data_IF_238962353822
#
_entry.id   IF_238962353822
#
_cell.length_a   1.000
_cell.length_b   1.000
_cell.length_c   1.000
_cell.angle_alpha   90.00
_cell.angle_beta   90.00
_cell.angle_gamma   90.00
#
_symmetry.space_group_name_H-M   'P 1'
#
loop_
_entity.id
_entity.type
_entity.pdbx_description
1 polymer ?
#
# COMPACT_ATOMS: atom_id res chain seq x y z
N UNK A 1 -7.57 2.69 0.40
CA UNK A 1 -7.40 3.60 1.67
C UNK A 1 -8.39 3.53 2.49
N UNK A 2 -9.20 2.95 3.35
CA UNK A 2 -10.37 2.78 4.35
C UNK A 2 -10.92 3.96 5.23
N UNK A 3 -11.79 4.57 4.93
CA UNK A 3 -12.23 5.60 5.50
C UNK A 3 -13.77 4.92 6.78
N UNK A 4 -13.51 5.43 7.26
CA UNK A 4 -14.36 5.57 8.62
C UNK A 4 -15.16 6.44 8.73
N UNK A 5 -16.38 6.88 8.45
CA UNK A 5 -17.55 8.10 8.79
C UNK A 5 -18.22 7.62 9.93
N UNK A 6 -18.88 8.31 10.78
CA UNK A 6 -19.67 8.53 12.10
C UNK A 6 -20.51 9.53 12.29
N UNK A 7 -21.69 9.37 11.84
CA UNK A 7 -22.49 10.81 12.62
C UNK A 7 -24.14 10.56 12.27
N UNK A 8 -24.54 10.77 13.45
CA UNK A 8 -26.19 10.19 13.77
C UNK A 8 -27.19 10.73 12.79
N UNK A 9 -26.65 11.97 12.14
CA UNK A 9 -27.26 12.48 11.51
C UNK A 9 -27.76 11.69 10.02
N UNK A 10 -28.41 11.18 9.46
CA UNK A 10 -28.25 10.50 8.11
C UNK A 10 -27.81 11.68 7.00
N UNK A 11 -28.20 12.78 6.89
CA UNK A 11 -28.38 13.25 6.07
C UNK A 11 -26.71 14.06 5.81
N UNK A 12 -26.46 14.53 7.27
CA UNK A 12 -24.99 15.37 7.22
C UNK A 12 -23.84 13.96 6.73
N UNK A 13 -24.01 12.75 7.31
CA UNK A 13 -23.49 11.06 6.65
C UNK A 13 -23.31 10.74 5.64
N UNK A 14 -24.44 11.14 4.80
CA UNK A 14 -24.64 10.53 3.19
C UNK A 14 -23.74 12.05 2.63
N UNK A 15 -24.08 13.12 3.09
CA UNK A 15 -23.22 14.22 2.23
C UNK A 15 -21.49 14.59 2.58
N UNK A 16 -21.18 13.98 3.62
CA UNK A 16 -20.25 13.93 4.26
C UNK A 16 -19.41 12.82 3.19
N UNK A 17 -19.83 11.26 2.97
CA UNK A 17 -20.02 10.14 2.24
C UNK A 17 -19.66 10.91 0.92
N UNK A 18 -20.26 11.84 0.51
CA UNK A 18 -19.89 12.15 -0.87
C UNK A 18 -18.99 13.04 -1.11
N UNK A 19 -18.68 13.79 -0.67
CA UNK A 19 -17.76 14.90 -0.05
C UNK A 19 -16.54 14.29 0.18
N UNK A 20 -16.28 13.17 0.56
CA UNK A 20 -15.13 12.17 0.80
C UNK A 20 -14.93 11.33 -0.35
N UNK A 21 -15.90 10.92 -0.66
CA UNK A 21 -15.81 10.07 -1.97
C UNK A 21 -14.89 11.35 -3.16
N UNK A 22 -15.64 12.36 -3.68
CA UNK A 22 -15.21 12.92 -4.39
C UNK A 22 -13.86 13.30 -4.35
N UNK A 23 -12.53 13.21 -2.82
CA UNK A 23 -11.67 13.87 -2.52
C UNK A 23 -10.88 12.68 -3.26
N UNK A 24 -11.83 11.51 -2.57
CA UNK A 24 -10.72 10.16 -2.02
C UNK A 24 -11.57 9.05 -3.28
N UNK A 25 -11.16 9.64 -4.58
CA UNK A 25 -12.04 8.34 -6.12
C UNK A 25 -11.50 7.11 -5.69
N UNK A 26 -10.64 6.29 -4.70
CA UNK A 26 -10.40 5.19 -4.78
C UNK A 26 -10.43 4.49 -3.35
N UNK A 27 -11.15 5.27 -2.44
CA UNK A 27 -11.24 4.74 -1.56
C UNK A 27 -11.93 3.81 -1.27
N UNK A 28 -12.18 2.88 0.05
CA UNK A 28 -13.46 2.30 0.68
C UNK A 28 -13.92 2.92 1.87
N UNK A 29 -15.11 3.35 2.35
CA UNK A 29 -16.01 4.33 2.51
C UNK A 29 -17.06 3.24 3.74
N UNK A 30 -16.66 3.34 4.60
CA UNK A 30 -17.61 2.87 5.64
C UNK A 30 -18.47 3.88 6.83
N UNK A 31 -19.84 3.94 6.59
CA UNK A 31 -20.69 5.22 7.43
C UNK A 31 -21.79 4.11 8.40
N UNK A 32 -21.48 4.63 9.76
CA UNK A 32 -22.37 4.16 10.64
C UNK A 32 -22.93 5.37 11.17
N UNK A 33 -23.99 5.46 11.28
CA UNK A 33 -24.99 6.05 12.43
C UNK A 33 -25.03 6.08 13.96
N UNK A 34 -24.20 4.81 14.54
CA UNK A 34 -24.29 4.59 15.77
C UNK A 34 -22.98 4.48 16.02
N UNK A 35 -21.91 5.31 16.96
CA UNK A 35 -20.93 5.35 17.25
C UNK A 35 -20.73 3.76 17.95
N UNK A 36 -21.85 2.59 18.52
CA UNK A 36 -21.96 1.40 18.65
C UNK A 36 -21.19 0.22 18.03
N UNK A 37 -22.38 1.01 16.47
CA UNK A 37 -21.89 -0.11 15.47
C UNK A 37 -20.57 -0.07 14.60
N UNK A 38 -20.21 1.34 14.73
CA UNK A 38 -18.62 1.00 14.37
C UNK A 38 -17.71 0.47 15.25
N UNK A 39 -17.82 0.94 16.48
CA UNK A 39 -16.89 -0.19 17.78
C UNK A 39 -16.93 -1.50 17.15
N UNK A 40 -17.95 -2.43 16.79
CA UNK A 40 -18.28 -3.57 16.71
C UNK A 40 -17.63 -3.41 15.76
N UNK A 41 -17.88 -3.22 14.48
CA UNK A 41 -17.15 -3.06 13.27
C UNK A 41 -15.75 -3.21 13.52
N UNK A 42 -15.05 -2.38 14.25
CA UNK A 42 -13.42 -2.53 14.65
C UNK A 42 -13.19 -3.35 15.11
N UNK A 43 -13.90 -3.73 16.17
CA UNK A 43 -12.86 -5.21 16.97
C UNK A 43 -12.76 -5.89 16.11
N UNK A 44 -14.08 -6.19 14.93
CA UNK A 44 -14.35 -7.57 13.97
C UNK A 44 -13.49 -7.41 13.13
N UNK A 45 -13.17 -6.51 13.01
CA UNK A 45 -12.00 -6.27 12.14
C UNK A 45 -10.41 -6.21 12.66
N UNK A 46 -10.59 -6.18 13.68
CA UNK A 46 -9.42 -6.34 13.96
C UNK A 46 -8.79 -7.01 14.65
N UNK A 47 -9.78 -8.28 14.77
CA UNK A 47 -9.66 -10.03 15.41
C UNK A 47 -9.70 -11.22 13.88
N UNK A 48 -10.46 -10.31 12.71
CA UNK A 48 -10.30 -11.40 11.78
C UNK A 48 -9.01 -10.93 10.94
N UNK A 49 -8.03 -9.94 11.26
CA UNK A 49 -6.96 -9.21 10.18
C UNK A 49 -7.54 -8.38 8.69
N UNK A 50 -8.51 -7.88 8.62
CA UNK A 50 -9.22 -7.48 8.37
C UNK A 50 -8.97 -5.69 8.31
N UNK A 51 -8.38 -5.37 7.07
CA UNK A 51 -7.72 -3.70 6.88
C UNK A 51 -8.06 -3.09 7.73
N UNK A 52 -7.70 -2.19 8.84
CA UNK A 52 -7.87 -1.37 9.71
C UNK A 52 -8.30 0.42 8.59
N UNK A 53 -8.71 1.20 9.15
CA UNK A 53 -9.62 2.49 9.07
C UNK A 53 -8.01 3.34 9.15
N UNK A 54 -7.62 3.66 7.78
CA UNK A 54 -6.41 4.72 7.75
C UNK A 54 -6.79 6.19 8.55
N UNK A 55 -8.29 6.46 7.86
CA UNK A 55 -8.75 8.03 8.28
C UNK A 55 -9.94 7.59 9.16
N UNK A 56 -10.60 8.64 10.09
CA UNK A 56 -11.99 8.17 10.56
C UNK A 56 -12.27 9.68 10.42
N UNK A 57 -13.73 10.17 10.03
CA UNK A 57 -14.14 11.63 10.09
C UNK A 57 -15.48 11.30 11.42
N UNK A 58 -15.64 11.87 12.42
CA UNK A 58 -16.21 11.56 13.52
C UNK A 58 -17.19 12.80 13.78
N UNK A 59 -18.57 13.24 13.84
CA UNK A 59 -19.08 13.41 14.73
C UNK A 59 -19.27 13.91 16.40
N UNK A 60 -19.38 15.32 16.92
CA UNK A 60 -18.70 14.96 18.30
C UNK A 60 -19.87 14.74 18.94
N UNK A 61 -21.45 15.40 18.70
CA UNK A 61 -22.55 15.77 19.24
C UNK A 61 -23.05 14.15 19.03
N UNK A 62 -22.97 13.11 19.09
CA UNK A 62 -24.31 11.76 18.62
C UNK A 62 -24.48 11.37 20.13
N UNK A 63 -25.84 10.54 20.10
CA UNK A 63 -26.31 9.90 20.91
C UNK A 63 -26.01 9.01 21.36
N UNK A 64 -25.52 9.15 22.64
CA UNK A 64 -25.05 8.03 23.60
C UNK A 64 -23.50 8.33 23.97
N UNK A 65 -22.80 7.22 22.97
CA UNK A 65 -21.36 7.46 23.14
C UNK A 65 -20.79 9.16 22.06
N UNK A 66 -20.34 9.72 22.50
CA UNK A 66 -20.10 11.14 22.12
C UNK A 66 -18.83 10.82 20.96
N UNK A 67 -18.28 11.58 19.83
CA UNK A 67 -17.11 11.13 18.92
C UNK A 67 -15.96 11.28 19.84
N UNK A 68 -15.40 11.67 20.45
CA UNK A 68 -14.40 12.08 21.46
C UNK A 68 -14.05 10.84 22.04
N UNK A 69 -15.11 10.31 22.84
CA UNK A 69 -15.25 8.79 23.58
C UNK A 69 -14.85 7.98 22.32
N UNK A 70 -15.87 7.90 21.01
CA UNK A 70 -15.61 7.14 20.22
C UNK A 70 -14.03 7.40 19.76
N UNK A 71 -13.51 8.87 19.40
CA UNK A 71 -12.23 8.85 18.72
C UNK A 71 -10.95 8.36 19.91
N UNK A 72 -11.10 8.36 21.14
CA UNK A 72 -10.37 7.20 22.26
C UNK A 72 -10.25 5.84 21.94
N UNK A 73 -11.41 5.30 21.85
CA UNK A 73 -11.08 3.67 21.71
C UNK A 73 -10.95 3.70 20.45
N UNK A 74 -11.04 4.27 19.49
CA UNK A 74 -10.09 3.71 17.93
C UNK A 74 -8.44 3.85 18.46
N UNK A 75 -8.32 4.69 18.83
CA UNK A 75 -6.85 5.38 19.44
C UNK A 75 -6.16 4.31 20.29
N UNK A 76 -7.16 3.63 21.44
CA UNK A 76 -6.83 2.09 21.87
C UNK A 76 -6.80 1.36 21.51
N UNK A 77 -7.33 0.78 20.14
CA UNK A 77 -7.75 -0.25 19.14
C UNK A 77 -6.34 0.14 18.66
N UNK A 78 -5.98 0.97 17.50
CA UNK A 78 -4.89 1.07 16.43
C UNK A 78 -3.98 1.57 17.20
N UNK A 79 -3.82 2.78 18.02
CA UNK A 79 -2.41 2.83 18.03
C UNK A 79 -2.54 4.69 17.00
N UNK A 80 -2.04 4.47 16.33
CA UNK A 80 -1.44 4.98 15.24
C UNK A 80 -3.03 5.60 14.21
N UNK A 81 -4.19 6.32 14.12
CA UNK A 81 -5.03 6.30 13.59
C UNK A 81 -5.26 7.78 13.26
N UNK A 82 -5.78 8.60 11.85
CA UNK A 82 -6.10 9.33 11.73
C UNK A 82 -7.37 10.20 12.01
N UNK A 83 -7.61 11.34 12.75
CA UNK A 83 -8.63 11.52 13.68
C UNK A 83 -9.25 12.56 12.45
N UNK A 84 -10.43 13.13 12.01
CA UNK A 84 -11.12 14.02 11.36
C UNK A 84 -12.08 14.30 12.69
N UNK A 85 -12.34 15.54 13.34
CA UNK A 85 -13.73 15.40 13.57
C UNK A 85 -14.68 16.90 12.93
N UNK A 86 -15.96 15.89 12.83
CA UNK A 86 -16.92 17.12 11.43
C UNK A 86 -18.39 17.21 12.77
N UNK A 87 -17.98 18.80 12.99
CA UNK A 87 -19.15 19.27 13.68
C UNK A 87 -19.33 20.64 13.62
N UNK A 88 -20.88 20.65 14.18
CA UNK A 88 -21.71 22.09 14.11
C UNK A 88 -20.70 23.09 15.20
N UNK A 89 -20.14 23.15 16.29
CA UNK A 89 -19.73 23.54 17.44
C UNK A 89 -18.51 24.07 17.34
N UNK A 90 -17.76 25.04 17.43
CA UNK A 90 -16.43 25.30 17.67
C UNK A 90 -15.87 24.73 19.12
N UNK A 91 -16.79 25.05 20.26
CA UNK A 91 -16.49 24.29 21.84
C UNK A 91 -15.85 23.37 22.09
N UNK A 92 -15.71 22.54 20.90
CA UNK A 92 -14.77 21.42 21.24
C UNK A 92 -13.56 21.05 20.40
N UNK A 93 -13.30 22.38 20.27
CA UNK A 93 -12.08 22.43 19.46
C UNK A 93 -10.71 22.03 20.54
N UNK A 94 -10.55 22.42 21.88
CA UNK A 94 -9.86 22.04 22.76
C UNK A 94 -9.57 20.83 23.00
N UNK A 95 -10.62 20.01 23.48
CA UNK A 95 -10.81 18.64 23.39
C UNK A 95 -10.02 17.76 22.25
N UNK A 96 -10.63 18.17 21.37
CA UNK A 96 -10.27 17.39 20.16
C UNK A 96 -8.49 17.40 19.90
N UNK A 97 -7.86 18.47 20.14
CA UNK A 97 -6.45 18.76 20.21
C UNK A 97 -5.79 17.94 21.13
N UNK A 98 -6.54 17.69 22.38
CA UNK A 98 -5.93 17.09 23.30
C UNK A 98 -6.02 15.78 23.46
N UNK A 99 -6.66 15.52 22.32
CA UNK A 99 -6.78 13.86 21.73
C UNK A 99 -6.06 14.00 20.52
N UNK A 100 -5.60 15.18 20.51
CA UNK A 100 -4.36 14.57 19.51
C UNK A 100 -5.10 14.28 18.11
N UNK A 101 -6.05 14.95 17.52
CA UNK A 101 -6.69 15.18 16.26
C UNK A 101 -6.18 15.19 15.31
N UNK A 102 -6.28 14.63 13.82
CA UNK A 102 -5.68 15.21 12.57
C UNK A 102 -6.20 16.58 12.20
N UNK A 103 -7.27 16.59 12.62
CA UNK A 103 -7.98 18.01 11.91
C UNK A 103 -9.73 18.16 12.59
N UNK A 104 -9.95 19.38 12.50
CA UNK A 104 -11.49 19.60 12.90
C UNK A 104 -12.32 20.78 11.61
N UNK A 105 -13.53 20.26 10.91
CA UNK A 105 -14.12 20.67 10.51
C UNK A 105 -15.25 21.28 10.61
N UNK A 106 -15.59 22.15 10.34
CA UNK A 106 -16.95 23.08 10.79
C UNK A 106 -18.24 22.21 9.49
N UNK A 107 -18.74 22.11 10.06
CA UNK A 107 -20.30 21.50 9.15
C UNK A 107 -21.09 22.37 8.55
N UNK A 108 -21.32 22.96 7.09
CA UNK A 108 -21.35 21.99 6.30
C UNK A 108 -19.77 22.03 5.64
N UNK A 109 -19.31 20.45 5.33
CA UNK A 109 -18.18 20.09 5.17
C UNK A 109 -17.78 20.37 3.72
N UNK A 110 -16.82 21.05 3.11
CA UNK A 110 -16.50 21.04 1.57
C UNK A 110 -15.42 20.20 1.76
N UNK A 111 -15.91 19.84 -0.15
CA UNK A 111 -14.25 19.54 -0.91
C UNK A 111 -12.49 19.73 -0.33
N UNK A 112 -12.69 21.05 -0.22
CA UNK A 112 -12.03 21.94 -0.12
C UNK A 112 -11.05 21.94 1.31
N UNK A 113 -12.16 21.83 2.70
CA UNK A 113 -11.42 21.50 3.96
C UNK A 113 -11.45 20.40 3.92
N UNK A 114 -11.75 19.45 3.25
CA UNK A 114 -11.73 17.86 3.27
C UNK A 114 -10.36 17.90 2.92
N UNK A 115 -9.79 18.47 1.70
CA UNK A 115 -8.40 18.40 1.25
C UNK A 115 -7.05 18.78 1.78
N UNK A 116 -7.48 20.21 2.38
CA UNK A 116 -6.80 20.71 3.11
C UNK A 116 -6.40 19.91 4.60
N UNK A 117 -7.50 19.68 5.49
CA UNK A 117 -7.09 18.65 6.91
C UNK A 117 -6.40 17.68 6.02
N UNK A 118 -6.30 16.79 4.72
CA UNK A 118 -6.04 15.33 4.43
C UNK A 118 -4.37 16.20 4.10
N UNK A 119 -4.19 17.00 3.68
CA UNK A 119 -2.79 17.59 3.70
C UNK A 119 -2.28 17.76 4.95
N UNK A 120 -2.69 17.78 6.04
CA UNK A 120 -2.24 18.54 7.48
C UNK A 120 -2.93 17.11 8.27
N UNK A 121 -2.49 16.06 7.94
CA UNK A 121 -2.34 14.83 8.54
C UNK A 121 -1.34 14.38 9.63
N UNK A 122 -1.70 13.82 10.69
CA UNK A 122 -0.68 13.86 11.33
C UNK A 122 -0.03 12.38 11.46
N UNK A 123 -0.54 11.33 10.63
CA UNK A 123 0.18 10.49 10.43
C UNK A 123 0.02 10.37 8.98
N UNK A 124 0.86 10.03 8.03
CA UNK A 124 1.10 10.37 6.28
C UNK A 124 -0.27 8.93 6.04
N UNK A 125 -0.88 9.41 5.12
CA UNK A 125 -1.47 8.02 4.69
C UNK A 125 -0.08 7.33 3.92
N UNK A 126 -0.30 6.65 3.86
CA UNK A 126 0.55 5.40 2.74
C UNK A 126 -0.56 5.58 1.66
N UNK A 127 0.03 6.49 0.33
CA UNK A 127 -0.29 6.43 -0.88
C UNK A 127 -0.86 5.12 -0.71
N UNK A 128 -1.87 4.30 -0.80
CA UNK A 128 -2.74 3.55 -1.36
C UNK A 128 -2.39 3.63 -3.16
N UNK A 129 -1.38 2.87 -3.38
CA UNK A 129 -0.92 2.56 -4.17
C UNK A 129 -1.68 1.51 -5.02
N UNK A 130 -2.59 1.82 -6.07
CA UNK A 130 -3.23 0.71 -6.64
C UNK A 130 -2.20 -0.07 -7.19
N UNK A 131 -1.64 -1.18 -6.11
CA UNK A 131 -0.69 -2.03 -6.53
C UNK A 131 -2.18 -2.83 -6.69
N UNK A 132 -1.78 -3.59 -8.04
CA UNK A 132 -2.93 -4.95 -8.30
C UNK A 132 -1.74 -6.08 -7.81
N UNK A 133 -0.31 -6.24 -7.32
CA UNK A 133 0.00 -6.89 -7.17
C UNK A 133 0.91 -6.81 -6.08
N UNK A 134 1.40 -7.36 -4.91
CA UNK A 134 2.47 -7.22 -3.68
C UNK A 134 4.00 -8.31 -4.15
N UNK A 135 4.58 -7.88 -4.23
CA UNK A 135 6.33 -8.30 -4.25
C UNK A 135 6.90 -8.69 -2.61
N UNK A 136 7.63 -9.83 -2.55
CA UNK A 136 8.07 -9.98 -1.46
C UNK A 136 9.68 -10.09 -1.57
N UNK A 137 11.02 -9.56 -1.87
CA UNK A 137 11.69 -9.54 -1.89
C UNK A 137 12.88 -10.03 -0.75
N UNK A 138 12.34 -10.00 0.72
CA UNK A 138 12.98 -10.52 1.93
C UNK A 138 12.60 -11.91 2.03
N UNK A 139 13.88 -12.36 2.21
CA UNK A 139 13.54 -14.10 2.31
C UNK A 139 13.87 -14.00 0.76
N UNK A 140 12.62 -14.84 0.14
CA UNK A 140 12.30 -15.75 -0.86
C UNK A 140 11.41 -14.75 -1.63
N UNK A 141 11.79 -14.68 -3.09
CA UNK A 141 10.92 -13.63 -4.03
C UNK A 141 9.82 -14.55 -4.07
N UNK A 142 8.58 -13.57 -3.91
CA UNK A 142 7.16 -13.93 -3.84
C UNK A 142 6.81 -13.32 -4.61
N UNK A 143 5.52 -13.32 -5.10
CA UNK A 143 4.46 -12.28 -5.85
C UNK A 143 3.09 -12.97 -5.29
N UNK A 144 2.08 -12.10 -5.14
CA UNK A 144 0.86 -11.84 -4.45
C UNK A 144 -0.16 -10.70 -5.08
N UNK A 145 -1.49 -11.49 -5.75
CA UNK A 145 -2.71 -10.72 -5.75
C UNK A 145 -3.45 -10.55 -5.49
N UNK A 146 -3.70 -9.46 -4.47
CA UNK A 146 -4.49 -9.65 -3.06
C UNK A 146 -3.54 -10.59 -2.36
N UNK A 147 -4.21 -11.35 -2.01
CA UNK A 147 -3.66 -12.52 -0.58
C UNK A 147 -3.39 -14.01 -1.36
N UNK A 148 -3.25 -13.76 -2.78
CA UNK A 148 -2.81 -15.17 -3.17
C UNK A 148 -1.81 -15.01 -3.92
N UNK A 149 -1.01 -16.33 -3.87
CA UNK A 149 0.33 -16.72 -4.36
C UNK A 149 -0.11 -16.14 -5.97
N UNK A 150 0.59 -15.51 -6.61
CA UNK A 150 1.16 -15.64 -7.84
C UNK A 150 1.70 -16.62 -8.76
N UNK A 151 1.21 -18.04 -9.29
CA UNK A 151 1.39 -18.91 -10.44
C UNK A 151 2.09 -18.58 -11.49
N UNK A 152 3.50 -19.08 -11.66
CA UNK A 152 4.19 -18.78 -12.98
C UNK A 152 4.44 -20.44 -13.58
N UNK A 153 4.29 -20.61 -14.74
CA UNK A 153 4.15 -21.68 -15.44
C UNK A 153 5.59 -22.12 -14.98
N UNK A 154 6.82 -21.43 -15.63
CA UNK A 154 8.11 -21.47 -15.53
C UNK A 154 9.10 -20.72 -14.24
N UNK A 155 10.08 -21.22 -13.32
CA UNK A 155 10.57 -21.43 -12.41
C UNK A 155 11.25 -19.78 -12.61
N UNK A 156 11.92 -19.86 -14.40
CA UNK A 156 12.55 -18.97 -15.24
C UNK A 156 12.17 -17.79 -15.57
N UNK A 157 10.67 -17.58 -15.54
CA UNK A 157 9.59 -16.64 -15.65
C UNK A 157 9.74 -15.50 -14.30
N UNK A 158 9.61 -16.45 -13.36
CA UNK A 158 9.18 -16.11 -11.93
C UNK A 158 10.46 -14.97 -11.89
N UNK A 159 12.05 -15.75 -11.95
CA UNK A 159 13.49 -14.84 -12.11
C UNK A 159 13.32 -14.02 -12.68
N UNK A 160 12.66 -14.15 -14.33
CA UNK A 160 12.92 -12.85 -14.85
C UNK A 160 12.28 -11.65 -14.14
N UNK A 161 10.68 -11.87 -13.62
CA UNK A 161 10.04 -10.82 -13.33
C UNK A 161 11.11 -10.59 -11.53
N UNK A 162 11.63 -11.31 -10.95
CA UNK A 162 12.55 -10.55 -9.54
C UNK A 162 13.64 -10.14 -10.37
N UNK A 163 14.31 -10.07 -11.48
CA UNK A 163 15.20 -9.81 -11.69
C UNK A 163 14.92 -8.05 -12.23
N UNK A 164 13.76 -8.23 -13.03
CA UNK A 164 12.93 -6.75 -13.20
C UNK A 164 12.13 -5.83 -12.19
N UNK A 165 12.16 -6.53 -10.78
CA UNK A 165 11.58 -5.70 -9.59
C UNK A 165 12.92 -5.32 -9.02
N UNK A 166 14.35 -6.05 -8.71
CA UNK A 166 15.33 -5.56 -8.10
C UNK A 166 15.91 -4.03 -9.06
N UNK A 167 15.28 -4.01 -10.70
CA UNK A 167 15.87 -2.85 -11.42
C UNK A 167 15.32 -1.74 -10.82
N UNK A 168 14.02 -1.78 -10.00
CA UNK A 168 13.22 -0.59 -9.87
C UNK A 168 13.06 0.21 -10.82
N UNK A 169 12.49 -0.16 -12.34
CA UNK A 169 11.95 0.33 -13.36
C UNK A 169 12.68 0.74 -14.14
N UNK A 170 14.28 0.45 -13.83
CA UNK A 170 15.41 0.47 -15.07
C UNK A 170 15.09 0.23 -16.19
N UNK A 171 15.09 0.48 -17.30
CA UNK A 171 15.23 -0.33 -18.81
C UNK A 171 16.68 -1.31 -18.56
N UNK A 172 16.19 -2.21 -19.29
CA UNK A 172 16.98 -3.63 -18.93
C UNK A 172 16.99 -4.15 -20.40
N UNK A 173 18.07 -3.88 -21.53
CA UNK A 173 18.18 -4.56 -22.34
C UNK A 173 18.33 -6.37 -22.65
N UNK A 174 17.74 -6.58 -23.66
CA UNK A 174 17.60 -8.45 -23.84
C UNK A 174 18.99 -9.21 -23.35
N UNK A 175 20.46 -8.52 -24.47
CA UNK A 175 21.50 -8.87 -23.69
C UNK A 175 21.99 -9.20 -22.59
N UNK A 176 21.53 -8.03 -21.70
CA UNK A 176 21.66 -8.16 -20.05
C UNK A 176 21.04 -9.25 -19.08
N UNK A 177 19.48 -8.95 -19.41
CA UNK A 177 18.70 -9.83 -18.82
C UNK A 177 19.13 -11.79 -19.27
N UNK A 178 19.67 -11.92 -20.44
CA UNK A 178 20.16 -12.99 -21.04
C UNK A 178 20.87 -13.40 -20.05
N UNK A 179 22.07 -12.50 -20.14
CA UNK A 179 23.44 -12.79 -19.24
C UNK A 179 23.28 -13.25 -17.81
N UNK A 180 22.20 -12.21 -16.98
CA UNK A 180 22.05 -12.75 -15.88
C UNK A 180 21.60 -14.36 -15.21
N UNK A 181 19.81 -14.46 -16.45
CA UNK A 181 19.23 -15.26 -15.81
C UNK A 181 19.80 -16.86 -16.66
N UNK A 182 20.81 -16.76 -17.50
CA UNK A 182 21.51 -18.09 -17.91
C UNK A 182 23.23 -17.58 -18.09
N UNK A 183 23.44 -17.27 -16.94
CA UNK A 183 25.21 -16.91 -16.49
C UNK A 183 25.97 -18.24 -17.07
N UNK A 184 25.49 -19.32 -16.81
CA UNK A 184 26.53 -20.17 -17.51
C UNK A 184 26.39 -20.69 -19.17
N UNK A 185 25.13 -19.73 -19.78
CA UNK A 185 25.34 -20.14 -21.05
C UNK A 185 25.10 -19.45 -22.08
N UNK A 186 26.14 -19.50 -22.90
CA UNK A 186 26.21 -18.33 -24.27
C UNK A 186 24.88 -17.63 -24.48
N UNK A 187 25.37 -16.35 -25.27
CA UNK A 187 23.91 -16.18 -25.86
C UNK A 187 23.67 -16.30 -27.44
N UNK A 188 23.02 -17.38 -27.69
CA UNK A 188 22.73 -18.44 -28.63
C UNK A 188 21.38 -17.71 -29.47
N UNK A 189 20.64 -17.99 -30.60
CA UNK A 189 19.96 -17.82 -31.20
C UNK A 189 18.73 -18.96 -30.29
N UNK A 190 18.93 -20.04 -29.57
CA UNK A 190 18.08 -21.15 -28.90
C UNK A 190 18.01 -19.99 -27.63
N UNK A 191 19.08 -19.75 -27.08
CA UNK A 191 18.92 -18.93 -25.38
C UNK A 191 17.92 -17.64 -26.19
N UNK A 192 17.85 -17.12 -26.85
CA UNK A 192 17.05 -15.69 -27.21
C UNK A 192 15.69 -16.27 -27.37
N UNK A 193 15.77 -17.26 -28.54
CA UNK A 193 14.20 -17.76 -28.60
C UNK A 193 13.59 -18.53 -26.82
N UNK A 194 14.25 -18.63 -26.45
CA UNK A 194 14.28 -18.92 -24.98
C UNK A 194 13.30 -18.01 -24.33
N UNK A 195 14.35 -16.73 -24.65
CA UNK A 195 13.86 -15.49 -23.38
C UNK A 195 12.97 -14.84 -23.86
N UNK A 196 12.52 -14.97 -24.99
CA UNK A 196 11.05 -15.02 -25.43
C UNK A 196 9.90 -15.41 -25.20
N UNK A 197 9.97 -16.72 -25.07
CA UNK A 197 8.62 -16.98 -24.86
C UNK A 197 9.06 -16.67 -23.21
N UNK A 198 9.97 -16.53 -22.23
CA UNK A 198 9.71 -16.14 -20.70
C UNK A 198 9.15 -14.67 -20.95
N UNK A 199 9.21 -13.86 -21.88
CA UNK A 199 8.81 -12.30 -22.01
C UNK A 199 7.27 -12.54 -22.19
N UNK A 200 6.96 -13.63 -23.06
CA UNK A 200 5.29 -14.20 -23.20
C UNK A 200 4.69 -14.41 -22.00
N UNK A 201 5.17 -15.45 -21.39
CA UNK A 201 4.76 -16.36 -19.86
C UNK A 201 4.69 -15.45 -19.19
N UNK A 202 5.68 -14.82 -18.78
CA UNK A 202 5.38 -13.73 -18.00
C UNK A 202 4.25 -12.64 -18.26
N UNK A 203 4.02 -11.80 -19.32
CA UNK A 203 3.03 -11.03 -20.17
C UNK A 203 1.47 -11.92 -20.02
N UNK A 204 1.62 -13.00 -20.01
CA UNK A 204 0.51 -13.98 -20.21
C UNK A 204 0.04 -13.99 -18.32
N UNK A 205 1.29 -14.57 -17.56
CA UNK A 205 1.15 -14.19 -16.10
C UNK A 205 0.24 -13.20 -15.61
N UNK A 206 0.77 -11.88 -16.07
CA UNK A 206 0.60 -10.31 -15.61
C UNK A 206 -1.27 -10.24 -15.99
N UNK A 207 -1.41 -10.61 -17.00
CA UNK A 207 -2.79 -10.47 -17.71
C UNK A 207 -3.58 -11.25 -17.01
N UNK A 208 -3.57 -12.33 -16.36
CA UNK A 208 -4.28 -12.99 -15.92
C UNK A 208 -4.68 -12.91 -14.92
N UNK A 209 -3.84 -11.81 -13.76
CA UNK A 209 -4.26 -11.37 -12.38
C UNK A 209 -4.61 -9.61 -13.01
N UNK A 210 -5.07 -9.19 -13.95
CA UNK A 210 -4.80 -7.75 -14.30
C UNK A 210 -4.15 -7.10 -13.92
N UNK A 211 -2.64 -7.49 -14.29
CA UNK A 211 -1.35 -6.80 -13.66
C UNK A 211 -0.81 -6.51 -15.25
N UNK A 212 -1.38 -6.51 -16.35
CA UNK A 212 -0.58 -5.96 -18.00
C UNK A 212 0.20 -4.97 -17.76
N UNK A 213 -0.15 -3.98 -16.98
CA UNK A 213 0.46 -2.70 -17.18
C UNK A 213 1.45 -2.72 -16.17
N UNK A 214 1.89 -3.49 -15.33
CA UNK A 214 2.75 -3.45 -14.07
C UNK A 214 4.42 -3.56 -15.52
N UNK A 215 4.32 -4.15 -16.46
CA UNK A 215 5.20 -4.28 -17.49
C UNK A 215 5.35 -3.18 -18.53
N UNK A 216 6.62 -2.81 -18.67
CA UNK A 216 6.42 -1.87 -20.14
C UNK A 216 7.47 -2.59 -21.01
N UNK A 217 7.38 -2.69 -21.98
CA UNK A 217 7.99 -2.96 -23.47
C UNK A 217 8.03 -2.07 -24.26
N UNK A 218 9.86 -1.83 -24.53
CA UNK A 218 10.31 -1.38 -25.83
C UNK A 218 11.16 -1.98 -26.77
N UNK A 219 11.57 -1.49 -27.52
CA UNK A 219 12.25 -2.12 -28.90
C UNK A 219 13.37 -2.66 -28.29
N UNK A 220 13.31 -3.59 -27.52
CA UNK A 220 14.84 -4.85 -26.98
C UNK A 220 14.94 -4.15 -25.79
N UNK A 221 14.02 -3.45 -25.29
CA UNK A 221 14.03 -3.14 -23.68
C UNK A 221 12.51 -3.49 -22.79
N UNK A 222 12.76 -3.98 -21.37
CA UNK A 222 11.96 -4.37 -20.70
C UNK A 222 12.23 -3.92 -19.60
N UNK A 223 10.62 -3.26 -18.49
CA UNK A 223 11.03 -2.66 -17.24
C UNK A 223 9.84 -2.85 -16.63
N UNK A 224 9.82 -3.05 -14.95
CA UNK A 224 8.44 -2.40 -14.81
C UNK A 224 8.09 -1.14 -14.18
N UNK A 225 7.00 -1.15 -14.10
CA UNK A 225 6.73 0.30 -13.19
C UNK A 225 6.53 0.62 -11.87
N UNK A 226 7.34 0.70 -11.30
CA UNK A 226 7.81 0.40 -9.78
C UNK A 226 6.21 1.17 -8.93
N UNK A 227 5.68 2.30 -9.43
CA UNK A 227 4.86 3.04 -8.56
C UNK A 227 3.45 2.10 -8.32
N UNK A 228 3.23 1.39 -9.46
CA UNK A 228 1.87 0.00 -9.31
C UNK A 228 2.46 -1.18 -8.74
N UNK A 229 3.47 -0.90 -7.86
CA UNK A 229 4.21 -2.22 -7.34
C UNK A 229 4.23 -2.50 -6.04
N UNK A 230 3.35 -2.80 -4.52
CA UNK A 230 4.01 -3.36 -3.31
C UNK A 230 5.05 -4.28 -3.62
N UNK A 231 6.26 -3.08 -2.95
CA UNK A 231 7.40 -4.27 -3.17
C UNK A 231 8.15 -3.68 -1.52
N UNK A 232 8.70 -4.72 -0.59
CA UNK A 232 9.21 -4.78 0.42
C UNK A 232 10.88 -3.89 0.19
N UNK A 233 11.30 -4.31 -0.69
CA UNK A 233 12.47 -3.57 -1.47
C UNK A 233 12.40 -1.74 -1.72
N UNK A 234 11.46 -1.67 -2.07
CA UNK A 234 10.82 -0.03 -2.43
C UNK A 234 11.23 0.36 -1.26
N UNK A 235 9.82 -0.16 -0.34
CA UNK A 235 9.72 0.46 0.77
C UNK A 235 10.86 0.34 1.64
N UNK A 236 11.94 -0.30 1.95
CA UNK A 236 13.51 -0.59 2.42
C UNK A 236 13.71 0.60 1.81
N UNK A 237 14.18 0.81 0.29
CA UNK A 237 15.18 2.02 0.19
C UNK A 237 14.18 2.94 0.08
N UNK A 238 13.09 3.16 0.45
CA UNK A 238 12.44 4.71 1.08
C UNK A 238 12.50 5.13 2.21
N UNK A 239 13.29 4.50 3.45
CA UNK A 239 14.00 4.38 4.79
C UNK A 239 12.16 4.12 5.39
N UNK A 240 11.29 3.14 4.88
CA UNK A 240 10.10 3.02 5.64
C UNK A 240 10.18 2.29 6.65
N UNK A 241 10.62 2.64 8.04
CA UNK A 241 11.01 2.24 9.50
C UNK A 241 9.96 0.79 9.69
N UNK A 242 9.00 0.36 9.31
CA UNK A 242 8.41 -0.99 9.62
C UNK A 242 8.90 -2.23 8.47
N UNK A 243 9.58 -1.50 7.18
CA UNK A 243 9.58 -2.36 6.64
C UNK A 243 11.73 -2.56 6.80
N UNK A 244 12.63 -1.30 7.12
CA UNK A 244 13.75 -1.95 7.46
C UNK A 244 14.16 -2.35 8.55
N UNK A 245 13.23 -2.93 10.04
CA UNK A 245 13.18 -3.18 11.06
C UNK A 245 12.59 -4.83 10.83
N UNK A 246 12.19 -5.24 9.62
CA UNK A 246 11.59 -6.29 9.16
C UNK A 246 12.14 -7.30 8.23
N UNK A 247 13.64 -6.72 8.05
CA UNK A 247 14.65 -6.92 6.84
C UNK A 247 15.40 -8.00 7.71
N UNK A 248 15.58 -9.19 7.47
CA UNK A 248 16.80 -10.35 8.44
C UNK A 248 18.01 -10.70 7.57
N UNK A 249 18.25 -9.79 7.00
CA UNK A 249 19.85 -10.23 6.06
C UNK A 249 19.53 -11.31 4.85
N UNK A 250 18.12 -11.27 4.76
CA UNK A 250 17.99 -12.17 3.36
C UNK A 250 17.21 -11.32 1.88
N UNK A 251 17.52 -11.49 1.11
CA UNK A 251 17.16 -10.96 -0.26
C UNK A 251 17.17 -12.03 -1.20
N UNK A 252 16.03 -12.29 -1.71
CA UNK A 252 15.94 -13.15 -3.23
C UNK A 252 17.04 -14.20 -3.10
N UNK A 253 16.84 -15.08 -1.80
CA UNK A 253 17.80 -15.96 -1.72
C UNK A 253 17.80 -17.42 -2.13
N UNK A 254 17.00 -16.97 -3.09
CA UNK A 254 17.25 -18.77 -4.07
C UNK A 254 17.68 -18.03 -5.86
N UNK A 255 18.54 -17.18 -5.71
CA UNK A 255 19.24 -16.44 -7.04
C UNK A 255 20.41 -15.83 -6.87
N UNK A 256 21.14 -16.77 -6.86
CA UNK A 256 22.70 -16.17 -7.17
C UNK A 256 23.26 -14.68 -7.51
N UNK A 257 22.33 -14.67 -8.21
CA UNK A 257 22.63 -12.87 -8.76
C UNK A 257 22.06 -11.94 -7.58
N UNK A 258 21.40 -11.87 -6.84
CA UNK A 258 20.99 -11.17 -5.61
C UNK A 258 22.17 -10.63 -4.81
N UNK A 259 22.93 -11.85 -4.56
CA UNK A 259 24.05 -11.97 -3.64
C UNK A 259 24.28 -10.70 -2.86
N UNK A 260 24.81 -10.01 -4.26
CA UNK A 260 26.05 -8.48 -4.51
C UNK A 260 24.48 -7.79 -4.05
N UNK A 261 23.09 -7.24 -4.14
CA UNK A 261 22.04 -6.33 -3.74
C UNK A 261 21.83 -7.30 -1.94
N UNK A 262 22.28 -8.08 -1.52
CA UNK A 262 21.74 -8.61 -0.29
C UNK A 262 23.31 -7.72 0.81
N UNK A 263 24.59 -7.99 0.22
CA UNK A 263 25.39 -7.37 0.77
C UNK A 263 25.22 -5.45 0.63
N UNK A 264 25.12 -5.13 -0.12
CA UNK A 264 23.96 -3.70 -0.14
C UNK A 264 23.37 -3.24 0.50
N UNK A 265 21.85 -4.07 0.78
CA UNK A 265 21.25 -3.63 2.15
C UNK A 265 21.76 -4.43 3.25
N UNK A 266 22.71 -5.27 3.46
CA UNK A 266 23.10 -5.07 4.89
C UNK A 266 24.30 -3.73 5.17
N UNK A 267 24.80 -3.08 4.38
CA UNK A 267 25.65 -1.92 4.64
C UNK A 267 24.73 -0.67 5.04
N UNK A 268 23.16 -0.99 4.52
CA UNK A 268 22.60 0.05 4.54
C UNK A 268 21.86 0.22 5.75
N UNK A 269 21.53 -1.08 6.34
CA UNK A 269 21.29 -1.40 7.80
C UNK A 269 21.88 -0.64 8.58
N UNK A 270 23.18 -0.71 8.67
CA UNK A 270 24.14 -0.49 9.87
C UNK A 270 24.51 0.81 9.17
N UNK A 271 24.25 1.63 8.76
CA UNK A 271 24.49 3.33 8.44
C UNK A 271 23.05 3.98 8.61
N UNK A 272 21.95 3.16 9.23
CA UNK A 272 20.41 4.01 9.92
C UNK A 272 20.43 3.53 11.17
N UNK A 273 21.09 2.25 11.59
CA UNK A 273 21.17 2.26 13.39
C UNK A 273 22.36 2.89 13.76
#
# INVERSE_FOLDING_TARGET
MNILIVDDERLALENLKRTVEGVFKNSSITGFMKPSEALEYVHSASKSGLEKPDLAFLDIEMGGMNGLQLAKSLKDIYGKINIIFTTGYSKYAVDAYALHASGYLMKPVSAEAVTEAVENLRYQLKPQSKHTIRVQTFGNFEIFAGDKPVKFTRMKTKELFAYLIMRRGTFCNNNEIIAVIWEEKPNTAAVQNQYRHLVMDLTKSLKSIGAEDILVKQRGLLAVLPEKISCDLYNFLDADTDTVNKYAGEFMAQYSWAEFTNAYLDKMVKNIS
#
